data_IF_976247341459
#
_entry.id   IF_976247341459
#
_cell.length_a   1.000
_cell.length_b   1.000
_cell.length_c   1.000
_cell.angle_alpha   90.00
_cell.angle_beta   90.00
_cell.angle_gamma   90.00
#
_symmetry.space_group_name_H-M   'P 1'
#
loop_
_entity.id
_entity.type
_entity.pdbx_description
1 polymer ?
#
# COMPACT_ATOMS: atom_id res chain seq x y z
N UNK A 1 74.60 1.03 -23.42
CA UNK A 1 73.61 2.44 -23.65
C UNK A 1 72.43 1.93 -22.86
N UNK A 2 71.93 2.62 -21.50
CA UNK A 2 70.62 2.16 -21.24
C UNK A 2 70.54 2.79 -19.62
N UNK A 3 71.19 4.31 -19.42
CA UNK A 3 71.20 4.41 -17.68
C UNK A 3 71.25 6.34 -17.84
N UNK A 4 70.07 6.76 -18.44
CA UNK A 4 70.24 8.43 -18.67
C UNK A 4 68.18 8.44 -18.65
N UNK A 5 67.71 7.56 -18.93
CA UNK A 5 66.29 8.17 -19.22
C UNK A 5 65.23 8.30 -17.96
N UNK A 6 65.34 7.60 -16.63
CA UNK A 6 64.72 7.38 -15.67
C UNK A 6 64.59 8.68 -14.86
N UNK A 7 65.44 9.77 -15.06
CA UNK A 7 65.49 10.90 -14.18
C UNK A 7 65.11 12.29 -14.68
N UNK A 8 64.13 12.45 -15.72
CA UNK A 8 63.97 13.57 -16.73
C UNK A 8 62.38 13.63 -16.58
N UNK A 9 61.57 12.70 -16.10
CA UNK A 9 60.06 12.75 -16.24
C UNK A 9 59.62 13.66 -15.33
N UNK A 10 60.31 13.50 -13.84
CA UNK A 10 59.98 13.43 -11.93
C UNK A 10 59.86 15.44 -12.29
N UNK A 11 60.47 16.40 -13.51
CA UNK A 11 60.74 17.47 -12.92
C UNK A 11 59.82 18.32 -13.78
N UNK A 12 58.52 17.48 -14.87
CA UNK A 12 57.60 18.81 -15.56
C UNK A 12 56.28 18.72 -15.28
N UNK A 13 55.70 18.00 -14.32
CA UNK A 13 54.89 17.64 -13.29
C UNK A 13 54.58 19.14 -11.87
N UNK A 14 55.91 19.46 -11.93
CA UNK A 14 55.17 20.58 -10.60
C UNK A 14 55.26 21.90 -10.66
N UNK A 15 55.55 22.07 -12.57
CA UNK A 15 55.36 23.71 -12.54
C UNK A 15 54.15 24.06 -13.01
N UNK A 16 53.05 23.36 -13.45
CA UNK A 16 51.93 23.73 -14.08
C UNK A 16 50.41 23.68 -13.44
N UNK A 17 51.09 23.50 -12.35
CA UNK A 17 49.35 23.79 -11.66
C UNK A 17 49.30 24.61 -10.97
N UNK A 18 50.41 25.99 -11.30
CA UNK A 18 50.52 26.72 -10.33
C UNK A 18 50.21 28.28 -10.90
N UNK A 19 49.51 28.41 -12.27
CA UNK A 19 49.65 28.94 -13.12
C UNK A 19 47.77 29.26 -13.70
N UNK A 20 47.01 28.88 -13.35
CA UNK A 20 45.56 29.35 -13.53
C UNK A 20 44.80 28.84 -12.54
N UNK A 21 45.31 29.92 -11.19
CA UNK A 21 44.53 30.49 -10.00
C UNK A 21 44.50 31.82 -9.32
N UNK A 22 44.34 32.65 -11.24
CA UNK A 22 44.88 34.33 -10.77
C UNK A 22 43.86 34.86 -11.91
N UNK A 23 42.81 34.31 -11.42
CA UNK A 23 41.23 35.52 -11.94
C UNK A 23 40.32 35.22 -10.93
N UNK A 24 40.67 36.24 -9.46
CA UNK A 24 39.07 36.23 -8.71
C UNK A 24 39.55 37.17 -7.56
N UNK A 25 40.27 38.56 -8.57
CA UNK A 25 40.05 39.61 -7.98
C UNK A 25 39.41 40.67 -8.10
N UNK A 26 38.22 41.06 -8.10
CA UNK A 26 37.26 42.15 -7.49
C UNK A 26 35.82 41.81 -7.15
N UNK A 27 35.49 42.01 -5.75
CA UNK A 27 34.99 43.16 -5.36
C UNK A 27 34.29 42.85 -3.79
N UNK A 28 35.67 43.40 -3.26
CA UNK A 28 35.26 43.47 -1.48
C UNK A 28 34.21 44.69 -1.70
N UNK A 29 33.35 44.97 -1.05
CA UNK A 29 32.20 46.24 -0.67
C UNK A 29 32.40 45.73 0.69
N UNK A 30 33.23 47.08 1.50
CA UNK A 30 33.29 47.44 2.67
C UNK A 30 32.14 47.13 3.69
N UNK A 31 31.97 46.68 4.31
CA UNK A 31 30.71 46.48 5.66
C UNK A 31 31.36 46.97 6.71
N UNK A 32 30.89 48.22 7.35
CA UNK A 32 31.46 48.59 8.85
C UNK A 32 31.54 47.76 10.07
N UNK A 33 32.68 47.73 10.80
CA UNK A 33 33.10 47.37 12.17
C UNK A 33 31.85 47.89 12.90
N UNK A 34 31.63 46.80 13.53
CA UNK A 34 30.34 47.57 14.94
C UNK A 34 31.35 47.94 16.02
N UNK A 35 31.69 48.73 16.34
CA UNK A 35 32.75 49.66 17.86
C UNK A 35 31.28 49.17 19.22
N UNK A 36 32.54 47.97 19.89
CA UNK A 36 31.42 47.19 20.88
C UNK A 36 32.25 48.09 22.15
N UNK A 37 31.63 49.36 22.46
CA UNK A 37 31.85 50.08 23.52
C UNK A 37 32.09 49.10 24.90
N UNK A 38 33.70 49.36 25.55
CA UNK A 38 33.68 48.05 26.98
C UNK A 38 32.98 48.53 28.40
N UNK A 39 31.70 48.14 28.56
CA UNK A 39 31.15 47.79 29.82
C UNK A 39 32.05 46.77 30.80
N UNK A 40 31.86 47.60 32.11
CA UNK A 40 32.56 46.73 33.49
C UNK A 40 32.10 45.91 33.62
N UNK A 41 32.13 44.82 33.75
CA UNK A 41 31.97 43.54 34.61
C UNK A 41 32.26 43.70 35.67
N UNK A 42 31.22 43.13 37.15
CA UNK A 42 32.10 42.64 38.20
C UNK A 42 32.66 41.65 38.76
N UNK A 43 33.44 41.37 39.39
CA UNK A 43 34.11 40.70 40.08
C UNK A 43 33.34 39.72 40.84
N UNK A 44 33.47 38.48 40.67
CA UNK A 44 32.64 37.49 41.29
C UNK A 44 33.21 37.28 42.93
N UNK A 45 32.40 37.52 43.46
CA UNK A 45 32.94 37.19 45.18
C UNK A 45 32.68 35.35 45.68
N UNK A 46 33.18 35.30 45.71
CA UNK A 46 33.43 33.56 45.75
C UNK A 46 32.78 33.25 47.10
N UNK A 47 31.64 33.01 47.69
CA UNK A 47 30.62 32.37 48.81
C UNK A 47 30.85 31.27 48.40
N UNK A 48 31.87 30.73 49.56
CA UNK A 48 32.31 29.07 49.88
C UNK A 48 31.10 28.73 50.73
N UNK A 49 30.29 27.60 49.72
CA UNK A 49 29.22 26.60 50.43
C UNK A 49 29.82 25.64 50.94
N UNK A 50 29.20 25.34 52.24
CA UNK A 50 29.37 24.26 53.57
C UNK A 50 29.17 23.02 52.73
N UNK A 51 30.40 21.74 53.27
CA UNK A 51 30.29 20.37 52.42
C UNK A 51 29.29 19.67 52.32
N UNK A 52 28.65 19.01 51.51
CA UNK A 52 27.34 18.34 51.20
C UNK A 52 28.02 17.05 51.55
N UNK A 53 27.20 16.24 52.65
CA UNK A 53 27.43 14.43 52.70
C UNK A 53 27.14 13.77 51.93
N UNK A 54 28.22 13.20 51.35
CA UNK A 54 28.47 12.02 50.18
C UNK A 54 27.48 11.33 50.69
N UNK A 55 26.42 10.29 50.47
CA UNK A 55 25.91 8.83 51.28
C UNK A 55 26.66 7.99 50.57
N UNK A 56 26.56 7.26 51.54
CA UNK A 56 27.31 5.55 51.39
C UNK A 56 26.88 4.95 49.95
N UNK A 57 27.67 4.26 49.34
CA UNK A 57 27.50 3.51 48.87
C UNK A 57 26.38 1.92 49.40
N UNK A 58 25.27 1.68 48.58
CA UNK A 58 23.84 1.22 48.42
C UNK A 58 24.95 -0.35 48.33
N UNK A 59 24.20 -1.26 48.75
CA UNK A 59 24.62 -2.80 48.78
C UNK A 59 23.98 -3.02 47.23
N UNK A 60 24.94 -3.29 46.29
CA UNK A 60 24.40 -4.26 44.88
C UNK A 60 23.60 -5.25 44.95
N UNK A 61 22.71 -6.03 44.76
CA UNK A 61 21.84 -6.87 44.99
C UNK A 61 22.32 -8.06 44.30
N UNK A 62 22.55 -9.13 44.50
CA UNK A 62 23.59 -10.47 44.24
C UNK A 62 22.67 -10.51 42.86
N UNK A 63 22.94 -10.96 41.53
CA UNK A 63 22.27 -11.67 40.99
C UNK A 63 21.52 -13.08 41.36
N UNK A 64 20.07 -13.10 41.03
CA UNK A 64 19.38 -14.22 41.28
C UNK A 64 19.28 -15.50 40.20
N UNK A 65 19.80 -16.72 40.70
CA UNK A 65 19.78 -18.03 39.52
C UNK A 65 18.91 -17.79 38.82
N UNK A 66 18.55 -17.74 37.64
CA UNK A 66 17.10 -17.98 36.68
C UNK A 66 16.90 -19.43 36.48
N UNK A 67 15.77 -19.00 36.61
CA UNK A 67 15.12 -20.57 36.48
C UNK A 67 15.74 -21.24 35.32
N UNK A 68 15.66 -22.18 35.68
CA UNK A 68 15.69 -23.66 34.37
C UNK A 68 14.53 -23.55 33.24
N UNK A 69 14.29 -23.05 32.01
CA UNK A 69 13.31 -23.68 31.44
C UNK A 69 12.70 -24.91 32.01
N UNK A 70 11.52 -25.36 32.23
CA UNK A 70 11.24 -26.80 32.30
C UNK A 70 10.72 -27.34 30.79
N UNK A 71 11.04 -28.72 30.73
CA UNK A 71 10.45 -28.80 29.43
C UNK A 71 9.26 -29.54 29.28
N UNK A 72 8.40 -28.63 28.69
CA UNK A 72 7.19 -28.58 28.17
C UNK A 72 6.84 -29.66 27.76
N UNK A 73 5.50 -30.38 27.97
CA UNK A 73 5.25 -31.93 27.66
C UNK A 73 4.91 -32.06 26.13
N UNK A 74 6.02 -32.42 25.31
CA UNK A 74 5.23 -32.58 24.01
C UNK A 74 3.93 -33.12 23.77
N UNK A 75 2.84 -32.44 23.18
CA UNK A 75 1.93 -32.81 23.15
C UNK A 75 1.93 -33.75 21.66
N UNK A 76 1.99 -34.88 21.93
CA UNK A 76 1.63 -36.24 20.57
C UNK A 76 0.77 -35.71 19.69
N UNK A 77 0.87 -35.56 18.26
CA UNK A 77 -0.61 -35.19 17.10
C UNK A 77 -1.78 -36.36 17.85
N UNK A 78 -2.74 -36.18 18.51
CA UNK A 78 -3.69 -37.24 18.42
C UNK A 78 -4.48 -37.50 17.06
N UNK A 79 -4.49 -38.40 16.74
CA UNK A 79 -4.84 -38.53 15.52
C UNK A 79 -6.58 -38.33 15.54
N UNK A 80 -6.44 -37.29 14.09
CA UNK A 80 -7.75 -36.69 13.44
C UNK A 80 -8.95 -37.62 13.27
N UNK A 81 -10.09 -37.61 13.46
CA UNK A 81 -11.24 -38.66 13.59
C UNK A 81 -11.23 -38.11 12.04
N UNK A 82 -10.64 -39.47 11.39
CA UNK A 82 -11.61 -39.57 9.91
C UNK A 82 -13.23 -38.62 9.49
N UNK A 83 -13.38 -37.88 9.02
CA UNK A 83 -14.71 -37.36 8.40
C UNK A 83 -15.68 -38.59 8.25
N UNK A 84 -16.71 -38.15 8.94
CA UNK A 84 -17.68 -39.90 9.06
C UNK A 84 -18.97 -39.21 8.29
N UNK A 85 -19.24 -39.86 7.39
CA UNK A 85 -20.63 -38.97 5.99
C UNK A 85 -21.75 -38.31 7.17
N UNK A 86 -21.90 -37.65 7.37
CA UNK A 86 -22.76 -37.21 7.70
C UNK A 86 -24.54 -37.22 6.91
N UNK A 87 -25.22 -37.92 6.78
CA UNK A 87 -26.28 -38.64 6.14
C UNK A 87 -26.96 -37.20 5.63
N UNK A 88 -26.51 -37.20 4.13
CA UNK A 88 -27.41 -36.13 3.95
C UNK A 88 -28.73 -35.71 4.08
N UNK A 89 -29.61 -34.97 4.58
CA UNK A 89 -30.79 -34.34 4.48
C UNK A 89 -31.02 -34.63 3.17
N UNK A 90 -32.27 -35.25 2.93
CA UNK A 90 -33.14 -35.69 1.86
C UNK A 90 -33.57 -34.30 1.54
N UNK A 91 -33.84 -33.76 0.26
CA UNK A 91 -34.22 -32.51 0.33
C UNK A 91 -35.99 -32.57 0.80
N UNK A 92 -36.67 -32.12 1.41
CA UNK A 92 -37.97 -31.96 1.83
C UNK A 92 -38.40 -31.07 1.29
N UNK A 93 -39.91 -31.51 -0.09
CA UNK A 93 -40.19 -31.57 -1.18
C UNK A 93 -41.05 -30.11 -0.38
N UNK A 94 -40.93 -28.78 -1.28
CA UNK A 94 -41.32 -27.55 -0.74
C UNK A 94 -42.82 -27.97 -1.31
N UNK A 95 -43.77 -27.01 -0.72
CA UNK A 95 -44.99 -27.01 -1.09
C UNK A 95 -45.19 -26.18 -2.44
N UNK A 96 -45.40 -26.75 -3.01
CA UNK A 96 -45.95 -25.82 -4.63
C UNK A 96 -46.92 -24.75 -4.48
N UNK A 97 -47.01 -23.44 -4.21
CA UNK A 97 -48.09 -22.96 -3.92
C UNK A 97 -48.77 -23.32 -5.53
N UNK A 98 -50.13 -23.43 -4.81
CA UNK A 98 -51.30 -23.00 -5.95
C UNK A 98 -51.45 -21.66 -6.68
N UNK A 99 -51.73 -21.24 -8.23
CA UNK A 99 -51.54 -20.29 -8.50
C UNK A 99 -52.61 -19.85 -8.05
N UNK A 100 -52.95 -18.84 -7.56
CA UNK A 100 -54.09 -18.23 -7.31
C UNK A 100 -54.92 -17.50 -7.98
N UNK A 101 -56.18 -17.96 -9.28
CA UNK A 101 -56.75 -17.12 -9.77
C UNK A 101 -56.70 -15.67 -9.70
N UNK A 102 -55.83 -14.77 -10.71
CA UNK A 102 -56.06 -13.51 -11.17
C UNK A 102 -57.33 -13.20 -11.53
N UNK A 103 -58.18 -12.11 -10.97
CA UNK A 103 -59.40 -11.58 -11.31
C UNK A 103 -58.83 -11.09 -12.81
N UNK A 104 -60.28 -11.55 -13.39
CA UNK A 104 -60.63 -11.24 -14.93
C UNK A 104 -60.21 -9.87 -15.41
N UNK A 105 -59.89 -8.29 -16.43
CA UNK A 105 -59.77 -7.17 -16.29
C UNK A 105 -60.91 -6.86 -16.64
N UNK A 106 -61.74 -5.99 -15.94
CA UNK A 106 -63.07 -5.39 -16.07
C UNK A 106 -62.68 -4.24 -16.96
N UNK A 107 -63.94 -4.67 -17.94
CA UNK A 107 -63.71 -3.70 -19.13
C UNK A 107 -63.99 -1.92 -18.98
N UNK A 108 -63.04 -1.63 -19.70
CA UNK A 108 -63.16 0.32 -19.19
C UNK A 108 -63.66 0.68 -20.48
N UNK A 109 -64.89 1.68 -20.48
CA UNK A 109 -65.09 2.12 -21.61
C UNK A 109 -64.60 2.83 -22.81
N UNK A 110 -64.55 2.52 -23.99
CA UNK A 110 -63.79 3.17 -25.27
C UNK A 110 -64.58 4.78 -25.39
N UNK A 111 -63.73 5.63 -25.53
CA UNK A 111 -64.34 7.18 -26.21
C UNK A 111 -63.72 6.96 -27.40
N UNK A 112 -64.53 7.61 -28.41
CA UNK A 112 -64.61 7.36 -30.48
C UNK A 112 -63.37 7.94 -30.85
N UNK A 113 -63.11 7.63 -31.99
CA UNK A 113 -62.28 7.29 -33.57
C UNK A 113 -62.48 9.07 -33.69
N UNK A 114 -61.31 9.61 -34.09
CA UNK A 114 -60.96 9.99 -35.68
C UNK A 114 -59.52 9.61 -36.12
N UNK A 115 -59.67 8.90 -36.93
CA UNK A 115 -58.35 9.21 -38.07
C UNK A 115 -59.26 10.05 -39.71
N UNK A 116 -58.04 9.52 -40.30
CA UNK A 116 -56.80 9.25 -40.99
C UNK A 116 -56.21 9.96 -42.02
N UNK A 117 -54.84 9.83 -42.70
CA UNK A 117 -54.11 9.73 -43.36
C UNK A 117 -52.66 9.74 -43.78
N UNK A 118 -52.16 8.49 -43.82
CA UNK A 118 -51.54 7.58 -45.22
C UNK A 118 -50.03 8.55 -45.78
N UNK A 119 -49.10 7.83 -45.85
CA UNK A 119 -48.39 7.16 -47.18
C UNK A 119 -47.84 6.28 -47.35
N UNK A 120 -47.22 5.74 -47.92
CA UNK A 120 -46.83 4.31 -48.10
C UNK A 120 -45.53 4.30 -48.59
N UNK A 121 -45.09 2.87 -48.66
CA UNK A 121 -43.48 2.79 -49.31
C UNK A 121 -42.65 1.57 -49.16
N UNK A 122 -43.33 0.83 -50.23
CA UNK A 122 -42.58 -1.04 -50.23
C UNK A 122 -41.57 -1.42 -51.40
N UNK A 123 -40.31 -1.52 -51.26
CA UNK A 123 -39.81 -2.27 -52.38
C UNK A 123 -38.42 -3.31 -51.86
N UNK A 124 -37.79 -4.29 -52.00
CA UNK A 124 -36.78 -5.18 -52.32
C UNK A 124 -35.67 -4.53 -53.38
N UNK A 125 -34.25 -4.60 -53.16
CA UNK A 125 -33.83 -5.58 -53.42
C UNK A 125 -32.22 -6.01 -53.28
N UNK A 126 -31.76 -7.42 -54.07
CA UNK A 126 -31.02 -7.44 -54.05
C UNK A 126 -28.61 -7.70 -53.45
N UNK A 127 -28.60 -8.58 -52.56
CA UNK A 127 -27.59 -9.60 -52.97
C UNK A 127 -26.11 -8.72 -53.39
N UNK A 128 -25.15 -8.95 -52.37
CA UNK A 128 -23.96 -9.40 -53.58
C UNK A 128 -23.12 -10.49 -53.25
N UNK A 129 -22.99 -11.28 -53.06
CA UNK A 129 -21.55 -12.34 -52.90
C UNK A 129 -20.67 -12.54 -52.53
N UNK A 130 -19.67 -12.68 -51.32
CA UNK A 130 -18.56 -12.88 -52.04
C UNK A 130 -17.49 -13.14 -50.09
N UNK A 131 -17.10 -14.71 -50.36
CA UNK A 131 -15.67 -14.76 -49.63
C UNK A 131 -15.56 -14.70 -47.73
N UNK A 132 -15.20 -16.07 -47.77
CA UNK A 132 -15.08 -16.33 -46.38
C UNK A 132 -13.22 -15.55 -46.28
N UNK A 133 -12.89 -15.30 -44.94
CA UNK A 133 -11.52 -16.64 -44.80
C UNK A 133 -11.73 -15.87 -42.75
N UNK A 134 -10.68 -16.79 -42.30
CA UNK A 134 -10.62 -17.01 -40.52
C UNK A 134 -10.93 -16.16 -39.85
N UNK A 135 -11.45 -17.06 -38.64
CA UNK A 135 -11.60 -17.14 -37.26
C UNK A 135 -10.30 -16.23 -36.25
N UNK A 136 -11.11 -15.89 -35.01
CA UNK A 136 -9.85 -16.34 -34.60
C UNK A 136 -11.59 -16.24 -32.89
N UNK A 137 -11.17 -17.72 -32.31
CA UNK A 137 -12.23 -17.45 -31.18
C UNK A 137 -11.74 -16.84 -30.29
N UNK A 138 -12.53 -15.54 -30.23
CA UNK A 138 -12.45 -15.06 -28.80
C UNK A 138 -13.40 -15.69 -27.80
N UNK A 139 -12.74 -16.43 -26.83
CA UNK A 139 -12.76 -16.81 -25.98
C UNK A 139 -13.63 -15.34 -24.50
N UNK A 140 -14.75 -15.30 -24.28
CA UNK A 140 -15.22 -14.60 -24.04
C UNK A 140 -14.76 -14.99 -22.14
N UNK A 141 -13.54 -14.42 -21.58
CA UNK A 141 -13.03 -14.23 -20.58
C UNK A 141 -14.54 -13.59 -19.33
N UNK A 142 -15.25 -14.33 -18.54
CA UNK A 142 -15.83 -13.39 -17.78
C UNK A 142 -14.77 -12.88 -16.84
N UNK A 143 -14.34 -11.73 -16.44
CA UNK A 143 -13.67 -11.11 -15.13
C UNK A 143 -13.65 -12.08 -14.37
N UNK A 144 -12.81 -13.12 -14.21
CA UNK A 144 -12.33 -14.05 -13.00
C UNK A 144 -12.79 -13.50 -11.77
N UNK A 145 -13.86 -13.58 -10.88
CA UNK A 145 -14.56 -12.88 -9.76
C UNK A 145 -13.00 -13.73 -9.04
N UNK A 146 -11.99 -12.53 -8.87
CA UNK A 146 -11.56 -13.42 -7.60
C UNK A 146 -11.98 -13.47 -6.54
N UNK A 147 -12.14 -15.12 -6.16
CA UNK A 147 -13.20 -15.63 -5.18
C UNK A 147 -11.52 -15.55 -3.83
N UNK A 148 -11.20 -14.57 -3.22
CA UNK A 148 -10.57 -14.66 -2.26
C UNK A 148 -11.03 -15.17 -1.16
N UNK A 149 -10.97 -16.01 -0.32
CA UNK A 149 -11.58 -16.33 0.81
C UNK A 149 -10.91 -15.65 1.53
N UNK A 150 -11.60 -14.71 1.97
CA UNK A 150 -11.14 -13.83 2.93
C UNK A 150 -11.73 -14.49 4.62
N UNK A 151 -10.77 -15.33 4.86
CA UNK A 151 -10.89 -16.01 6.39
C UNK A 151 -11.37 -15.09 7.72
N UNK A 152 -10.40 -14.12 7.41
CA UNK A 152 -10.00 -13.30 8.23
C UNK A 152 -10.84 -12.06 8.72
N UNK A 153 -11.58 -11.54 9.60
CA UNK A 153 -12.32 -10.25 9.90
C UNK A 153 -10.65 -9.49 9.91
N UNK A 154 -10.66 -8.25 9.27
CA UNK A 154 -9.64 -7.16 10.00
C UNK A 154 -9.15 -6.66 10.92
N UNK A 155 -10.32 -6.52 11.49
CA UNK A 155 -10.41 -6.26 13.27
C UNK A 155 -9.67 -7.63 13.60
N UNK A 156 -9.18 -8.53 13.37
CA UNK A 156 -8.80 -9.53 13.64
C UNK A 156 -7.36 -10.09 13.51
N UNK A 157 -7.00 -8.82 12.56
CA UNK A 157 -5.36 -8.80 12.10
C UNK A 157 -4.83 -7.51 12.38
N UNK A 158 -5.04 -6.38 12.09
CA UNK A 158 -5.10 -5.42 12.10
C UNK A 158 -5.60 -3.86 13.48
N UNK A 159 -6.07 -4.74 14.15
CA UNK A 159 -7.63 -4.21 15.22
C UNK A 159 -8.50 -3.17 15.03
N UNK A 160 -9.21 -3.05 15.73
CA UNK A 160 -10.65 -2.02 15.40
C UNK A 160 -10.43 -0.71 14.76
N UNK A 161 -10.50 -0.79 13.52
CA UNK A 161 -10.44 0.67 12.99
C UNK A 161 -12.19 1.31 13.25
N UNK A 162 -12.16 3.30 13.51
CA UNK A 162 -13.08 3.64 13.69
C UNK A 162 -13.93 4.00 12.29
N UNK A 163 -15.50 3.41 11.95
CA UNK A 163 -16.42 3.86 11.10
C UNK A 163 -16.37 5.33 11.11
N UNK A 164 -16.05 6.21 10.05
CA UNK A 164 -16.30 7.11 10.15
C UNK A 164 -18.18 7.62 8.67
N UNK A 165 -18.61 8.79 9.31
CA UNK A 165 -19.59 9.21 7.96
C UNK A 165 -19.18 9.08 6.59
N UNK A 166 -19.81 8.40 5.91
CA UNK A 166 -19.33 8.79 4.55
C UNK A 166 -18.61 10.39 3.94
N UNK A 167 -17.41 9.89 3.90
CA UNK A 167 -16.63 11.63 2.88
C UNK A 167 -16.10 10.78 1.85
N UNK A 168 -16.44 11.52 0.17
CA UNK A 168 -16.53 11.02 -0.87
C UNK A 168 -14.88 11.27 -1.02
N UNK A 169 -14.57 12.70 -0.64
CA UNK A 169 -13.16 13.55 -0.41
C UNK A 169 -11.94 12.66 0.39
N UNK A 170 -12.16 12.02 1.45
CA UNK A 170 -11.75 11.37 2.13
C UNK A 170 -11.20 10.40 1.62
N UNK A 171 -12.37 9.09 1.20
CA UNK A 171 -12.20 8.19 0.43
C UNK A 171 -11.42 8.20 -0.46
N UNK A 172 -11.73 8.80 -1.71
CA UNK A 172 -10.88 9.28 -3.31
C UNK A 172 -9.52 9.34 -2.14
N UNK A 173 -8.83 10.63 -1.19
CA UNK A 173 -8.03 10.89 -0.86
C UNK A 173 -6.82 9.46 -0.61
N UNK A 174 -7.59 8.77 0.37
CA UNK A 174 -7.24 7.24 0.95
C UNK A 174 -6.52 6.19 0.22
N UNK A 175 -7.95 6.38 -1.33
CA UNK A 175 -7.04 5.03 -2.35
C UNK A 175 -6.09 5.82 -3.08
N UNK A 176 -5.78 7.26 -3.19
CA UNK A 176 -4.75 7.55 -3.66
C UNK A 176 -3.35 7.64 -2.68
N UNK A 177 -3.98 7.65 -1.51
CA UNK A 177 -2.27 7.43 -0.59
C UNK A 177 -2.44 5.80 -0.85
N UNK A 178 -3.25 4.39 -0.72
CA UNK A 178 -2.92 2.99 -1.05
C UNK A 178 -1.97 3.21 -2.36
N UNK A 179 -2.90 4.13 -3.51
CA UNK A 179 -1.88 3.31 -4.74
C UNK A 179 -1.03 3.93 -4.82
N UNK A 180 -0.25 5.37 -4.24
CA UNK A 180 1.35 5.66 -4.15
C UNK A 180 1.88 5.01 -3.41
N UNK A 181 1.26 4.80 -2.66
CA UNK A 181 2.38 3.87 -1.12
C UNK A 181 2.73 2.20 -1.75
N UNK A 182 1.84 1.48 -2.50
CA UNK A 182 2.18 0.34 -3.09
C UNK A 182 2.57 1.03 -4.56
N UNK A 183 2.90 1.89 -5.29
CA UNK A 183 3.60 2.27 -5.82
C UNK A 183 5.42 2.39 -5.39
N UNK A 184 5.21 2.94 -4.14
CA UNK A 184 6.86 3.09 -3.85
C UNK A 184 6.93 1.81 -3.13
N UNK A 185 6.49 1.50 -2.91
CA UNK A 185 6.63 -0.30 -2.21
C UNK A 185 6.93 -0.60 -3.17
N UNK A 186 6.76 -0.63 -4.59
CA UNK A 186 6.90 -1.70 -6.14
C UNK A 186 8.56 -1.08 -6.36
N UNK A 187 8.40 0.22 -6.38
CA UNK A 187 9.85 0.15 -6.53
C UNK A 187 11.20 0.21 -6.16
N UNK A 188 10.77 -0.23 -4.38
CA UNK A 188 12.13 -0.44 -3.72
C UNK A 188 11.83 -1.97 -3.08
N UNK A 189 11.25 -2.62 -3.32
CA UNK A 189 11.18 -4.39 -3.12
C UNK A 189 12.41 -4.89 -3.66
N UNK A 190 13.30 -4.39 -5.11
CA UNK A 190 13.99 -5.00 -5.60
C UNK A 190 15.46 -4.76 -5.26
N UNK A 191 15.73 -3.54 -4.34
CA UNK A 191 16.26 -2.86 -3.59
C UNK A 191 16.77 -3.43 -2.75
N UNK A 192 15.68 -3.90 -1.58
CA UNK A 192 15.39 -3.97 -0.10
C UNK A 192 16.00 -5.94 -0.08
N UNK A 193 15.29 -6.31 -1.50
CA UNK A 193 15.69 -7.67 -1.79
C UNK A 193 17.34 -7.56 -2.13
N UNK A 194 17.97 -6.75 -2.22
CA UNK A 194 19.42 -6.61 -2.63
C UNK A 194 19.99 -6.10 -2.00
N UNK A 195 19.53 -5.63 -0.50
CA UNK A 195 20.24 -5.64 1.00
C UNK A 195 20.41 -4.10 0.69
N UNK A 196 19.34 -3.29 0.48
CA UNK A 196 19.65 -1.84 0.17
C UNK A 196 19.04 -0.88 1.25
N UNK A 197 19.63 -0.81 2.44
CA UNK A 197 18.69 -0.28 3.59
C UNK A 197 18.45 0.68 3.31
N UNK A 198 18.51 1.94 2.61
CA UNK A 198 17.68 2.98 2.35
C UNK A 198 16.44 2.63 1.13
N UNK A 199 16.12 1.26 0.45
CA UNK A 199 15.25 0.83 -0.05
C UNK A 199 14.09 0.31 0.90
N UNK A 200 14.72 -0.31 2.18
CA UNK A 200 14.02 -1.07 3.39
C UNK A 200 13.46 -0.74 3.80
N UNK A 201 14.38 1.12 4.00
CA UNK A 201 13.63 2.38 4.81
C UNK A 201 12.71 3.29 4.20
N UNK A 202 12.42 2.93 2.54
CA UNK A 202 11.50 3.52 1.80
C UNK A 202 9.91 2.49 2.07
N UNK A 203 10.61 1.38 1.40
CA UNK A 203 9.37 0.57 1.78
C UNK A 203 8.65 0.40 3.24
N UNK A 204 9.24 0.20 4.29
CA UNK A 204 9.15 0.35 5.35
C UNK A 204 7.95 1.80 5.63
N UNK A 205 8.18 2.80 5.03
CA UNK A 205 7.35 4.38 5.26
C UNK A 205 6.63 4.02 4.50
N UNK A 206 6.64 3.37 3.24
CA UNK A 206 5.36 3.38 2.53
C UNK A 206 4.34 2.31 2.84
N UNK A 207 4.56 1.09 3.30
CA UNK A 207 3.63 0.26 4.75
C UNK A 207 2.94 0.88 5.25
N UNK A 208 3.65 1.77 6.01
CA UNK A 208 3.29 2.08 7.67
C UNK A 208 2.50 3.41 7.03
N UNK A 209 2.62 4.27 5.80
CA UNK A 209 1.65 5.23 5.12
C UNK A 209 0.49 4.30 5.20
N UNK A 210 0.52 3.52 4.80
CA UNK A 210 -1.15 2.43 4.23
C UNK A 210 -1.29 2.51 5.82
N UNK A 211 -0.62 1.62 6.97
CA UNK A 211 -1.12 1.55 7.96
C UNK A 211 -1.86 2.11 8.71
N UNK A 212 -1.28 3.66 8.72
CA UNK A 212 -1.78 4.62 9.39
C UNK A 212 -3.15 5.45 8.93
N UNK A 213 -3.52 5.32 7.84
CA UNK A 213 -4.16 6.11 6.97
C UNK A 213 -5.60 5.73 6.99
N UNK A 214 -5.84 3.97 7.36
CA UNK A 214 -6.97 3.62 6.89
C UNK A 214 -7.84 4.09 8.00
N UNK A 215 -9.14 4.80 6.55
CA UNK A 215 -10.12 4.84 7.67
C UNK A 215 -11.66 4.47 6.77
N UNK A 216 -12.53 3.87 7.58
CA UNK A 216 -13.95 3.24 6.73
C UNK A 216 -14.74 4.18 6.78
N UNK A 217 -16.02 3.91 6.41
CA UNK A 217 -16.77 4.37 6.15
C UNK A 217 -18.09 4.03 5.90
N UNK A 218 -19.28 4.43 7.18
CA UNK A 218 -20.83 3.71 7.19
C UNK A 218 -21.17 5.27 6.66
N UNK A 219 -22.95 3.93 6.11
CA UNK A 219 -23.41 5.00 5.54
C UNK A 219 -23.27 5.41 4.06
N UNK A 220 -22.52 4.26 3.20
CA UNK A 220 -22.03 5.04 1.88
C UNK A 220 -23.10 4.96 0.90
N UNK A 221 -23.45 5.88 0.24
CA UNK A 221 -24.40 6.25 -1.15
C UNK A 221 -24.01 4.91 -2.14
N UNK A 222 -25.18 4.55 -2.71
CA UNK A 222 -24.88 2.80 -3.76
C UNK A 222 -24.32 3.40 -4.68
N UNK A 223 -24.32 4.83 -5.31
CA UNK A 223 -23.09 5.04 -6.32
C UNK A 223 -21.52 4.84 -5.76
N UNK A 224 -21.43 4.74 -4.42
CA UNK A 224 -19.86 5.00 -3.85
C UNK A 224 -19.81 3.33 -3.17
N UNK A 225 -20.65 2.70 -3.42
CA UNK A 225 -20.46 0.99 -2.52
C UNK A 225 -19.51 0.55 -3.35
N UNK A 226 -19.27 0.26 -4.41
CA UNK A 226 -18.23 -0.49 -5.04
C UNK A 226 -16.58 0.29 -4.85
N UNK A 227 -16.36 1.64 -4.80
CA UNK A 227 -15.08 2.48 -4.76
C UNK A 227 -15.04 1.88 -3.02
N UNK A 228 -16.19 1.70 -2.20
CA UNK A 228 -15.51 1.80 -0.79
C UNK A 228 -15.00 0.17 -1.06
N UNK A 229 -15.76 -0.78 -1.27
CA UNK A 229 -15.36 -2.03 -1.08
C UNK A 229 -14.16 -2.40 -1.57
N UNK A 230 -13.75 -1.64 -3.02
CA UNK A 230 -12.49 -1.53 -3.41
C UNK A 230 -11.41 -1.16 -2.57
N UNK A 231 -11.37 -0.23 -2.25
CA UNK A 231 -10.94 0.11 -1.08
C UNK A 231 -10.28 -0.32 0.00
N UNK A 232 -11.42 -1.37 0.87
CA UNK A 232 -11.58 -1.87 1.49
C UNK A 232 -10.54 -3.01 1.63
N UNK A 233 -10.52 -3.57 0.55
CA UNK A 233 -9.83 -4.89 -0.21
C UNK A 233 -8.64 -4.41 -0.28
N UNK A 234 -8.47 -3.19 -1.29
CA UNK A 234 -7.04 -2.80 -1.07
C UNK A 234 -5.95 -2.55 0.18
N UNK A 235 -6.73 -1.76 1.01
CA UNK A 235 -6.18 -1.70 2.18
C UNK A 235 -5.70 -3.37 3.22
N UNK A 236 -6.51 -4.04 3.08
CA UNK A 236 -6.57 -5.27 3.66
C UNK A 236 -5.40 -5.72 2.97
N UNK A 237 -5.40 -6.35 1.81
CA UNK A 237 -4.68 -6.74 0.91
C UNK A 237 -3.27 -6.42 0.14
N UNK A 238 -3.30 -5.53 0.71
CA UNK A 238 -1.77 -4.49 0.88
C UNK A 238 -1.19 -4.88 2.19
N UNK A 239 -1.77 -4.38 3.23
CA UNK A 239 -1.48 -4.90 4.82
C UNK A 239 -0.81 -6.34 5.14
N UNK A 240 -1.76 -7.38 4.52
CA UNK A 240 -1.87 -8.53 5.01
C UNK A 240 -0.36 -8.99 4.52
N UNK A 241 -0.52 -9.23 3.26
CA UNK A 241 0.44 -10.21 2.27
C UNK A 241 1.83 -9.66 1.89
N UNK A 242 2.09 -8.24 2.43
CA UNK A 242 3.26 -7.38 2.55
C UNK A 242 3.80 -7.35 3.99
N UNK A 243 3.27 -7.63 5.05
CA UNK A 243 3.94 -7.54 5.77
C UNK A 243 4.74 -8.54 5.93
N UNK A 244 5.30 -9.49 5.40
CA UNK A 244 6.61 -10.50 5.53
C UNK A 244 7.53 -9.75 4.96
N UNK A 245 7.52 -9.28 4.14
CA UNK A 245 8.73 -8.25 3.39
C UNK A 245 8.67 -6.65 4.39
N UNK A 246 8.21 -6.42 5.18
CA UNK A 246 7.52 -5.37 5.99
C UNK A 246 8.93 -5.93 7.20
N UNK A 247 8.73 -6.72 7.35
CA UNK A 247 8.87 -7.47 8.72
C UNK A 247 10.38 -7.69 8.26
N UNK A 248 11.18 -8.23 7.27
CA UNK A 248 12.31 -8.55 6.70
C UNK A 248 13.10 -7.75 6.80
N UNK A 249 12.47 -6.27 5.90
CA UNK A 249 13.32 -5.02 6.05
C UNK A 249 13.68 -4.47 7.71
N UNK A 250 12.31 -4.43 8.47
CA UNK A 250 12.61 -3.86 9.96
C UNK A 250 13.85 -4.84 10.31
N UNK A 251 13.76 -6.24 10.74
CA UNK A 251 14.47 -7.43 11.38
C UNK A 251 16.21 -7.46 10.88
N UNK A 252 16.04 -7.51 9.85
CA UNK A 252 17.37 -8.03 8.67
C UNK A 252 17.87 -7.34 7.88
N UNK A 253 17.14 -5.60 7.62
CA UNK A 253 17.78 -4.80 6.45
C UNK A 253 17.52 -5.30 4.85
N UNK A 254 17.02 -6.45 4.75
CA UNK A 254 17.21 -7.62 3.06
C UNK A 254 15.79 -8.26 3.21
N UNK A 255 14.85 -8.34 2.65
CA UNK A 255 13.90 -9.07 1.96
C UNK A 255 14.21 -10.92 1.23
N UNK A 256 14.39 -12.01 1.97
CA UNK A 256 14.62 -13.28 1.37
C UNK A 256 13.28 -13.03 -0.14
N UNK A 257 13.83 -14.15 -0.91
CA UNK A 257 13.09 -14.87 -2.26
C UNK A 257 11.60 -15.15 -1.86
N UNK A 258 11.50 -15.20 -0.88
CA UNK A 258 10.03 -15.99 -0.64
C UNK A 258 9.25 -14.94 -0.55
N UNK A 259 9.56 -13.76 0.16
CA UNK A 259 8.86 -12.39 1.20
C UNK A 259 8.95 -11.22 -0.08
N UNK A 260 9.87 -11.38 -0.98
CA UNK A 260 10.03 -10.63 -2.16
C UNK A 260 8.67 -11.27 -3.19
N UNK A 261 8.69 -12.30 -3.31
CA UNK A 261 7.36 -13.15 -4.40
C UNK A 261 6.24 -12.81 -4.20
N UNK A 262 5.68 -12.73 -2.53
CA UNK A 262 4.84 -12.85 -2.22
C UNK A 262 4.12 -11.07 -2.67
N UNK A 263 5.50 -10.18 -2.06
CA UNK A 263 5.07 -9.12 -1.99
C UNK A 263 4.59 -8.35 -3.26
N UNK A 264 5.88 -8.67 -4.10
CA UNK A 264 6.54 -7.92 -5.39
C UNK A 264 4.23 -8.82 -6.29
N UNK A 265 4.10 -9.75 -5.79
CA UNK A 265 2.72 -10.51 -6.73
C UNK A 265 1.34 -9.25 -5.97
N UNK A 266 1.54 -9.67 -4.94
CA UNK A 266 0.28 -8.47 -4.12
C UNK A 266 0.23 -7.33 -4.69
N UNK A 267 1.79 -6.03 -4.55
CA UNK A 267 1.57 -5.46 -5.07
C UNK A 267 0.96 -5.07 -6.15
N UNK A 268 1.35 -6.09 -7.82
CA UNK A 268 1.34 -5.91 -8.43
C UNK A 268 -0.66 -6.02 -9.02
N UNK A 269 -0.88 -7.27 -8.27
CA UNK A 269 -2.40 -6.97 -8.36
C UNK A 269 -3.38 -6.58 -7.84
N UNK A 270 -2.44 -5.72 -6.66
CA UNK A 270 -3.41 -4.09 -5.85
C UNK A 270 -3.32 -3.18 -6.91
N UNK A 271 -2.79 -3.21 -7.38
CA UNK A 271 -2.62 -1.78 -8.31
C UNK A 271 -3.66 -2.10 -9.31
N UNK A 272 -3.72 -2.79 -9.66
CA UNK A 272 -4.35 -3.20 -11.06
C UNK A 272 -5.76 -3.58 -10.72
N UNK A 273 -5.88 -4.29 -9.24
CA UNK A 273 -8.04 -4.22 -9.23
C UNK A 273 -8.41 -2.94 -8.63
N UNK A 274 -7.18 -1.93 -8.18
CA UNK A 274 -7.93 -0.34 -7.30
C UNK A 274 -7.88 0.33 -8.49
N UNK A 275 -6.82 0.18 -9.53
CA UNK A 275 -7.07 1.50 -10.65
C UNK A 275 -8.50 1.75 -11.30
N UNK A 276 -9.32 1.37 -10.89
CA UNK A 276 -10.48 1.45 -12.19
C UNK A 276 -11.20 2.08 -11.08
N UNK A 277 -11.22 1.55 -10.18
CA UNK A 277 -12.48 2.48 -8.87
C UNK A 277 -11.44 3.79 -8.20
N UNK A 278 -10.18 3.92 -8.50
CA UNK A 278 -9.73 4.60 -8.18
C UNK A 278 -10.26 5.48 -9.30
N UNK A 279 -9.94 5.40 -10.53
CA UNK A 279 -10.20 6.39 -11.44
C UNK A 279 -11.66 6.80 -11.49
N UNK A 280 -12.37 6.25 -11.04
CA UNK A 280 -14.10 6.41 -11.12
C UNK A 280 -14.08 7.14 -9.79
N UNK A 281 -13.36 7.10 -8.80
CA UNK A 281 -13.18 8.06 -7.82
C UNK A 281 -13.03 9.51 -7.82
N UNK A 282 -11.57 9.56 -9.35
CA UNK A 282 -11.25 10.79 -9.31
C UNK A 282 -11.78 11.55 -9.99
N UNK A 283 -13.02 10.48 -10.86
CA UNK A 283 -13.91 11.74 -11.81
C UNK A 283 -14.97 11.97 -11.26
N UNK A 284 -15.10 11.73 -10.05
CA UNK A 284 -16.58 12.53 -8.98
C UNK A 284 -16.45 13.92 -8.60
#
# INVERSE_FOLDING_TARGET
MKKVYSQRIAAICFAGLFLLLAIACRNEEATPEPTAVAESAPEPTETALPPTDTPAPTNTPVPTETPIPTETPTETPTNTPTPTNTPTAEPTETPTETPTETPEPTDTPVPPTAAPQSDAGDSDSDDTDGAADDGDDAEDGEPEMITVYYISNPNDILGVFPELPFDAAGLTANMNNIYGSLQTMRGNIDGAKGGDQAACDTYVGAYNNILYSGVFYKDVPGDWEEIDFVYFLSFIYALDRTRPAYLSCVNAGQVDDFNYGLAVQTIDQTLSFMLPSLNSANSR
#
